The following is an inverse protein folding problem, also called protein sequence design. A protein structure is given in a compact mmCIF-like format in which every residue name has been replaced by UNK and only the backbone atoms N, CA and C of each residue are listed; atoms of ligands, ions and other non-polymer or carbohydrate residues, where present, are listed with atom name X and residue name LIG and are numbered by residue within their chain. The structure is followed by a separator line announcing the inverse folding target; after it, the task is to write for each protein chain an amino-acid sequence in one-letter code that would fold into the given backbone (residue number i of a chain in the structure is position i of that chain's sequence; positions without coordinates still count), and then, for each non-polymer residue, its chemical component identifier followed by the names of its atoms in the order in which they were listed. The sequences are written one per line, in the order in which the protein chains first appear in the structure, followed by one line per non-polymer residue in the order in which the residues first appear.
data_IF_091594732769
#
_entry.id   IF_091594732769
#
_cell.length_a   1.000
_cell.length_b   1.000
_cell.length_c   1.000
_cell.angle_alpha   90.00
_cell.angle_beta   90.00
_cell.angle_gamma   90.00
#
_symmetry.space_group_name_H-M   'P 1'
#
loop_
_entity.id
_entity.type
_entity.pdbx_description
1 polymer ?
#
# COMPACT_ATOMS: atom_id res chain seq x y z
N UNK A 1 27.27 -13.46 21.14
CA UNK A 1 26.88 -12.74 20.37
C UNK A 1 25.72 -13.66 19.29
N UNK A 2 24.56 -13.91 19.13
CA UNK A 2 24.35 -14.78 18.77
C UNK A 2 24.49 -13.54 17.59
N UNK A 3 24.65 -14.35 16.14
CA UNK A 3 24.90 -13.36 14.82
C UNK A 3 23.73 -13.14 14.32
N UNK A 4 24.19 -12.00 13.23
CA UNK A 4 22.40 -11.88 12.68
C UNK A 4 22.84 -13.00 11.71
N UNK A 5 21.51 -13.92 11.38
CA UNK A 5 21.17 -14.93 10.31
C UNK A 5 21.41 -13.33 9.02
N UNK A 6 21.62 -14.33 7.99
CA UNK A 6 21.52 -13.43 6.35
C UNK A 6 20.04 -13.21 6.19
N UNK A 7 20.12 -11.90 5.75
CA UNK A 7 18.92 -11.65 5.28
C UNK A 7 18.75 -11.05 4.10
N UNK A 8 17.90 -11.02 2.99
CA UNK A 8 17.66 -10.27 1.88
C UNK A 8 16.55 -8.66 1.96
N UNK A 9 17.34 -7.27 1.44
CA UNK A 9 16.79 -6.54 1.53
C UNK A 9 16.68 -6.57 -0.15
N UNK A 10 14.92 -6.33 -0.12
CA UNK A 10 14.62 -6.24 -1.55
C UNK A 10 14.59 -4.99 -2.17
N UNK A 11 14.31 -4.86 -3.23
CA UNK A 11 14.75 -3.86 -4.05
C UNK A 11 13.49 -2.43 -4.06
N UNK A 12 13.98 -1.53 -3.93
CA UNK A 12 12.99 -0.25 -3.35
C UNK A 12 12.81 0.66 -4.45
N UNK A 13 11.75 1.19 -5.22
CA UNK A 13 11.45 2.44 -5.84
C UNK A 13 12.71 3.35 -5.45
N UNK A 14 12.87 4.41 -6.56
CA UNK A 14 13.28 5.49 -6.48
C UNK A 14 12.57 6.60 -5.74
N UNK A 15 12.41 7.14 -4.40
CA UNK A 15 11.25 7.63 -4.10
C UNK A 15 11.52 9.50 -3.88
N UNK A 16 10.62 10.12 -4.80
CA UNK A 16 11.22 11.40 -5.04
C UNK A 16 9.67 12.19 -3.42
N UNK A 17 10.29 12.58 -2.52
CA UNK A 17 9.58 13.30 -1.18
C UNK A 17 9.78 14.62 -1.16
N UNK A 18 8.66 15.54 -0.98
CA UNK A 18 8.32 16.69 -0.59
C UNK A 18 6.92 17.49 -1.06
N UNK A 19 6.99 18.96 -0.87
CA UNK A 19 5.64 19.43 -1.24
C UNK A 19 6.60 19.71 -2.88
N UNK A 20 5.51 20.10 -3.73
CA UNK A 20 6.02 20.06 -5.16
C UNK A 20 6.31 19.48 -5.76
N UNK A 21 7.35 17.86 -5.18
CA UNK A 21 7.97 16.50 -5.74
C UNK A 21 7.02 16.02 -7.12
N UNK A 22 5.93 16.30 -7.32
CA UNK A 22 4.96 15.59 -8.54
C UNK A 22 5.27 16.63 -9.83
N UNK A 23 6.20 17.77 -9.28
CA UNK A 23 6.86 18.25 -11.07
C UNK A 23 7.89 17.30 -11.34
N UNK A 24 8.54 16.74 -10.75
CA UNK A 24 9.67 15.48 -11.31
C UNK A 24 8.70 14.24 -12.00
N UNK A 25 7.58 14.47 -12.48
CA UNK A 25 6.91 13.62 -12.86
C UNK A 25 7.51 13.21 -14.62
N UNK A 26 7.32 14.46 -15.39
CA UNK A 26 7.69 14.75 -16.92
C UNK A 26 9.32 13.79 -16.86
N UNK A 27 10.21 14.11 -15.97
CA UNK A 27 11.65 14.32 -16.10
C UNK A 27 12.08 12.50 -15.85
N UNK A 28 10.98 11.87 -14.87
CA UNK A 28 10.57 10.37 -13.98
C UNK A 28 10.40 9.70 -15.24
N UNK A 29 9.36 10.07 -16.63
CA UNK A 29 8.64 9.77 -17.48
C UNK A 29 9.95 9.08 -18.29
N UNK A 30 10.89 10.98 -18.68
CA UNK A 30 11.65 10.74 -19.51
C UNK A 30 13.20 9.66 -19.40
N UNK A 31 12.95 9.79 -18.29
CA UNK A 31 14.16 8.78 -17.70
C UNK A 31 13.77 6.73 -17.94
N UNK A 32 12.88 6.58 -17.70
CA UNK A 32 12.00 5.49 -18.16
C UNK A 32 12.16 5.32 -19.93
N UNK A 33 12.05 6.76 -20.48
CA UNK A 33 12.37 6.04 -21.78
C UNK A 33 10.78 5.76 -22.17
N UNK A 34 9.69 5.98 -21.38
CA UNK A 34 8.38 5.17 -22.45
C UNK A 34 8.11 7.29 -23.09
N UNK A 35 7.12 6.05 -24.39
CA UNK A 35 6.68 7.31 -25.25
C UNK A 35 5.13 7.44 -25.17
N UNK A 36 4.75 7.17 -24.16
CA UNK A 36 3.14 7.72 -24.16
C UNK A 36 2.65 6.97 -22.48
N UNK A 37 1.80 7.22 -22.05
CA UNK A 37 1.35 7.42 -20.69
C UNK A 37 -0.04 7.14 -20.12
N UNK A 38 -0.30 5.91 -19.64
CA UNK A 38 -1.55 5.63 -18.87
C UNK A 38 -1.89 6.35 -17.55
N UNK A 39 -2.60 7.09 -17.14
CA UNK A 39 -3.07 8.04 -15.62
C UNK A 39 -3.91 6.66 -15.12
N UNK A 40 -3.53 5.71 -14.37
CA UNK A 40 -4.20 4.87 -13.57
C UNK A 40 -4.98 5.49 -12.36
N UNK A 41 -6.27 5.11 -12.22
CA UNK A 41 -6.95 6.54 -10.81
C UNK A 41 -8.07 6.04 -11.00
N UNK A 42 -8.93 6.41 -9.68
CA UNK A 42 -10.55 6.21 -9.64
C UNK A 42 -11.54 7.11 -10.25
N UNK A 43 -12.89 6.94 -10.36
CA UNK A 43 -13.57 7.73 -10.88
C UNK A 43 -14.28 9.11 -10.22
N UNK A 44 -13.67 8.98 -8.40
CA UNK A 44 -13.61 10.47 -7.69
C UNK A 44 -12.82 10.94 -7.80
N UNK A 45 -11.47 10.59 -8.04
CA UNK A 45 -10.24 11.61 -8.05
C UNK A 45 -10.18 12.09 -9.77
N UNK A 46 -10.48 11.35 -10.35
CA UNK A 46 -10.65 11.80 -11.57
C UNK A 46 -10.85 13.40 -12.28
N UNK A 47 -12.30 13.37 -11.38
CA UNK A 47 -12.50 14.72 -11.12
C UNK A 47 -12.23 16.01 -10.22
N UNK A 48 -10.82 15.53 -9.77
CA UNK A 48 -10.18 16.37 -8.65
C UNK A 48 -9.31 17.14 -9.49
N UNK A 49 -8.46 18.22 -8.71
CA UNK A 49 -7.66 19.15 -9.37
C UNK A 49 -6.34 18.26 -9.54
N UNK A 50 -5.85 17.15 -8.36
CA UNK A 50 -5.28 16.11 -8.58
C UNK A 50 -4.80 15.99 -9.84
N UNK A 51 -5.74 14.96 -10.92
CA UNK A 51 -5.34 14.72 -12.15
C UNK A 51 -5.26 15.39 -13.12
N UNK A 52 -6.39 16.42 -12.71
CA UNK A 52 -6.12 17.74 -13.55
C UNK A 52 -4.70 18.45 -13.55
N UNK A 53 -3.36 18.55 -12.46
CA UNK A 53 -2.43 18.57 -12.17
C UNK A 53 -1.43 17.51 -13.18
N UNK A 54 -1.38 16.44 -13.20
CA UNK A 54 -0.92 15.89 -13.57
C UNK A 54 -0.53 15.37 -15.00
N UNK A 55 -1.85 15.58 -15.19
CA UNK A 55 -2.53 15.45 -16.80
C UNK A 55 -1.87 16.89 -17.42
N UNK A 56 -1.67 18.00 -16.89
CA UNK A 56 -1.29 19.45 -17.37
C UNK A 56 0.61 19.21 -17.43
N UNK A 57 1.27 18.61 -16.32
CA UNK A 57 2.81 18.29 -16.40
C UNK A 57 2.87 17.34 -17.53
N UNK A 58 1.90 16.61 -18.11
CA UNK A 58 2.54 15.57 -19.13
C UNK A 58 2.39 16.27 -20.48
N UNK A 59 1.10 16.94 -20.29
CA UNK A 59 0.95 17.88 -21.54
C UNK A 59 1.64 19.01 -22.18
N UNK A 60 2.61 19.54 -21.14
CA UNK A 60 3.36 20.44 -20.73
C UNK A 60 5.11 20.24 -21.24
N UNK A 61 4.84 18.92 -20.83
CA UNK A 61 6.76 17.92 -21.19
C UNK A 61 6.31 17.74 -22.86
N UNK A 62 5.22 17.67 -23.58
CA UNK A 62 4.23 17.30 -24.56
C UNK A 62 4.53 15.80 -24.63
N UNK A 63 3.91 14.83 -23.65
CA UNK A 63 4.22 13.62 -23.41
C UNK A 63 2.28 12.94 -23.54
N UNK A 64 2.17 12.31 -24.80
CA UNK A 64 0.77 11.50 -25.06
C UNK A 64 0.82 10.72 -23.66
N UNK A 65 -0.51 11.65 -22.91
CA UNK A 65 -1.29 10.57 -21.76
C UNK A 65 -2.86 10.37 -22.08
N UNK A 66 -3.33 9.58 -21.59
CA UNK A 66 -4.36 9.40 -21.41
C UNK A 66 -4.86 8.64 -19.98
N UNK A 67 -6.05 9.06 -19.77
CA UNK A 67 -6.81 8.26 -18.38
C UNK A 67 -7.38 7.45 -18.43
N UNK A 68 -7.40 6.64 -17.46
CA UNK A 68 -8.06 5.49 -16.89
C UNK A 68 -8.52 5.56 -15.89
N UNK A 69 -10.01 5.94 -15.35
CA UNK A 69 -10.92 6.13 -14.34
C UNK A 69 -11.64 5.40 -13.30
N UNK A 70 -11.50 4.04 -14.69
CA UNK A 70 -12.40 2.85 -14.46
C UNK A 70 -11.88 1.84 -13.04
N UNK A 71 -10.87 2.57 -12.03
CA UNK A 71 -10.64 1.99 -10.71
C UNK A 71 -11.90 1.90 -9.48
N UNK A 72 -12.17 1.00 -9.45
CA UNK A 72 -13.19 0.76 -8.04
C UNK A 72 -12.20 0.84 -7.18
N UNK A 73 -12.75 1.42 -5.69
CA UNK A 73 -12.46 0.69 -4.03
C UNK A 73 -12.14 -0.52 -4.16
N UNK A 74 -11.21 -1.39 -3.58
CA UNK A 74 -11.39 -2.63 -3.82
C UNK A 74 -10.80 -2.91 -5.51
N UNK A 75 -10.50 -2.33 -5.94
CA UNK A 75 -10.66 -3.16 -7.13
C UNK A 75 -10.65 -5.18 -7.92
N UNK A 76 -11.17 -4.75 -8.87
CA UNK A 76 -11.25 -6.14 -9.69
C UNK A 76 -10.54 -6.79 -10.69
N UNK A 77 -10.49 -8.30 -10.61
CA UNK A 77 -10.16 -8.52 -12.42
C UNK A 77 -10.82 -7.63 -13.37
N UNK A 78 -12.04 -7.27 -13.71
CA UNK A 78 -12.59 -6.24 -14.58
C UNK A 78 -12.03 -5.25 -14.63
N UNK A 79 -11.65 -4.59 -13.94
CA UNK A 79 -10.70 -3.17 -13.33
C UNK A 79 -9.92 -3.36 -14.00
N UNK A 80 -9.04 -4.61 -13.94
CA UNK A 80 -7.20 -4.62 -14.42
C UNK A 80 -8.04 -5.18 -15.75
N UNK A 81 -8.54 -5.87 -16.73
CA UNK A 81 -9.08 -6.23 -18.20
C UNK A 81 -8.95 -4.93 -18.58
N UNK A 82 -9.79 -4.06 -17.99
CA UNK A 82 -10.44 -2.69 -19.05
C UNK A 82 -8.95 -1.72 -19.13
N UNK A 83 -8.37 -1.38 -17.79
CA UNK A 83 -6.96 -0.76 -17.72
C UNK A 83 -6.01 -1.04 -18.94
N UNK A 84 -6.06 -2.78 -19.14
CA UNK A 84 -4.81 -3.37 -19.90
C UNK A 84 -5.68 -2.80 -21.38
N UNK A 85 -6.84 -3.11 -21.67
CA UNK A 85 -7.46 -2.15 -22.56
C UNK A 85 -7.33 -1.09 -23.16
N UNK A 86 -7.13 -0.08 -21.79
CA UNK A 86 -6.45 1.22 -21.60
C UNK A 86 -5.39 1.69 -22.57
N UNK A 87 -4.61 0.68 -22.25
CA UNK A 87 -2.79 0.99 -22.34
C UNK A 87 -2.67 0.06 -23.80
N UNK A 88 -3.46 -0.78 -24.01
CA UNK A 88 -3.12 -1.04 -25.56
C UNK A 88 -3.73 -0.04 -26.35
N UNK A 89 -4.78 0.47 -26.22
CA UNK A 89 -5.04 1.59 -26.86
C UNK A 89 -3.94 3.05 -27.31
N UNK A 90 -3.92 3.44 -26.13
CA UNK A 90 -2.18 4.08 -25.63
C UNK A 90 -0.79 3.91 -26.71
N UNK A 91 -0.70 2.51 -26.75
CA UNK A 91 0.50 2.00 -27.23
C UNK A 91 0.10 2.54 -29.03
N UNK A 92 -0.86 1.83 -29.33
CA UNK A 92 -1.53 2.03 -30.49
C UNK A 92 -1.37 3.72 -31.17
N UNK A 93 -2.02 4.15 -30.32
CA UNK A 93 -1.64 6.13 -30.76
C UNK A 93 -0.56 6.47 -30.58
N UNK A 94 0.26 6.15 -29.62
CA UNK A 94 1.65 5.93 -29.56
C UNK A 94 2.69 5.72 -30.95
N UNK A 95 2.43 4.72 -31.73
CA UNK A 95 3.09 4.00 -32.81
C UNK A 95 2.52 4.95 -33.75
N UNK A 96 1.29 5.22 -33.84
CA UNK A 96 1.13 6.20 -35.42
C UNK A 96 1.44 7.54 -35.00
N UNK A 97 1.62 8.24 -33.93
CA UNK A 97 2.41 9.40 -33.68
C UNK A 97 3.97 9.21 -33.90
N UNK A 98 5.22 8.33 -33.64
CA UNK A 98 6.08 7.72 -33.99
C UNK A 98 6.48 7.86 -35.20
N UNK A 99 5.51 7.22 -35.98
CA UNK A 99 5.49 6.72 -37.29
C UNK A 99 5.27 8.27 -38.25
N UNK A 100 4.66 9.16 -37.66
CA UNK A 100 4.76 10.53 -38.01
C UNK A 100 6.05 11.68 -37.58
N UNK A 101 6.56 11.08 -36.90
CA UNK A 101 7.74 11.67 -35.69
C UNK A 101 8.93 11.12 -36.31
N UNK A 102 8.84 10.69 -37.07
CA UNK A 102 10.50 10.04 -36.93
C UNK A 102 11.36 10.72 -37.57
N UNK A 103 12.22 11.55 -37.02
CA UNK A 103 13.61 11.98 -36.91
C UNK A 103 13.91 12.39 -35.52
N UNK A 104 14.83 12.21 -34.79
CA UNK A 104 15.86 12.72 -33.96
C UNK A 104 15.55 12.29 -32.50
N UNK A 105 15.76 11.18 -32.40
CA UNK A 105 15.78 10.90 -30.64
C UNK A 105 17.52 10.57 -30.34
N UNK A 106 17.96 12.07 -29.33
CA UNK A 106 19.25 11.75 -29.19
C UNK A 106 19.03 10.86 -27.66
N UNK A 107 20.07 9.80 -27.29
CA UNK A 107 19.94 9.44 -25.87
C UNK A 107 20.76 10.87 -24.70
N UNK A 108 19.54 10.59 -23.68
CA UNK A 108 20.35 11.96 -22.42
C UNK A 108 20.90 10.63 -21.53
N UNK A 109 21.85 10.86 -21.78
CA UNK A 109 22.51 10.33 -20.01
C UNK A 109 22.01 10.89 -19.25
N UNK A 110 21.17 10.67 -18.31
CA UNK A 110 20.42 11.78 -17.04
C UNK A 110 21.21 11.00 -15.65
N UNK A 111 21.36 10.77 -14.69
CA UNK A 111 21.32 10.66 -13.15
C UNK A 111 20.14 9.86 -13.16
N UNK A 112 20.41 8.47 -12.12
CA UNK A 112 19.44 7.51 -12.25
C UNK A 112 18.25 8.15 -11.68
N UNK A 113 17.43 8.02 -12.02
CA UNK A 113 15.78 9.10 -12.04
C UNK A 113 14.86 7.67 -11.60
N UNK A 114 15.22 6.77 -11.90
CA UNK A 114 14.29 5.72 -11.50
C UNK A 114 15.08 4.10 -10.97
N UNK A 115 14.43 3.57 -10.41
CA UNK A 115 15.37 2.14 -9.76
C UNK A 115 16.06 1.27 -11.09
N UNK A 116 17.45 1.15 -10.75
CA UNK A 116 18.42 0.33 -11.70
C UNK A 116 17.52 -0.98 -11.99
N UNK A 117 16.32 -1.22 -11.39
CA UNK A 117 15.89 -2.32 -11.80
C UNK A 117 14.60 -2.64 -12.90
N UNK A 118 14.28 -0.92 -13.03
CA UNK A 118 12.89 -0.86 -14.04
C UNK A 118 13.03 -1.43 -14.80
N UNK A 119 11.65 -1.57 -15.39
CA UNK A 119 12.20 -1.82 -17.05
C UNK A 119 12.08 -0.67 -17.78
N UNK A 120 12.50 -0.48 -18.33
CA UNK A 120 13.52 0.70 -19.72
C UNK A 120 13.09 1.12 -21.04
N UNK A 121 12.76 1.18 -21.75
CA UNK A 121 12.00 1.77 -23.10
C UNK A 121 10.92 0.59 -23.73
N UNK A 122 10.07 0.81 -22.62
CA UNK A 122 8.86 0.22 -22.54
C UNK A 122 7.54 1.51 -23.49
N UNK A 123 7.13 0.98 -24.53
CA UNK A 123 6.16 1.90 -25.64
C UNK A 123 5.14 2.44 -24.46
N UNK A 124 4.93 2.26 -23.38
CA UNK A 124 3.76 2.79 -22.51
C UNK A 124 4.34 2.92 -20.66
N UNK A 125 3.91 3.89 -20.25
CA UNK A 125 4.42 3.49 -18.48
C UNK A 125 3.13 4.18 -18.12
N UNK A 126 2.52 3.41 -17.10
CA UNK A 126 1.94 3.36 -15.80
C UNK A 126 1.79 4.76 -15.38
N UNK A 127 0.64 5.61 -14.68
CA UNK A 127 1.50 6.40 -13.48
C UNK A 127 0.11 6.23 -12.79
N UNK A 128 0.27 5.58 -11.38
CA UNK A 128 -0.62 5.27 -11.18
C UNK A 128 -1.22 6.37 -9.88
N UNK A 129 -1.88 7.70 -9.63
CA UNK A 129 -2.30 8.95 -9.25
C UNK A 129 -3.83 8.16 -8.29
N UNK A 130 -3.64 7.88 -6.99
CA UNK A 130 -4.66 7.78 -5.85
C UNK A 130 -3.57 6.82 -4.83
N UNK A 131 -4.80 5.98 -3.99
CA UNK A 131 -4.83 5.53 -2.74
C UNK A 131 -4.42 4.10 -3.60
N UNK A 132 -4.31 2.96 -2.07
CA UNK A 132 -3.96 1.93 -2.80
C UNK A 132 -4.58 1.09 -3.71
N UNK A 133 -5.89 1.66 -4.15
CA UNK A 133 -6.30 0.81 -5.02
C UNK A 133 -6.39 1.07 -6.25
N UNK A 134 -6.22 2.06 -6.60
CA UNK A 134 -5.63 2.84 -8.08
C UNK A 134 -3.60 2.24 -8.23
N UNK A 135 -2.76 2.43 -7.45
CA UNK A 135 -2.01 1.49 -7.07
C UNK A 135 -1.76 0.22 -7.49
N UNK A 136 -2.39 -0.90 -6.91
CA UNK A 136 -2.47 -2.19 -6.64
C UNK A 136 -3.47 -2.72 -8.45
N UNK A 137 -4.32 -1.78 -8.89
CA UNK A 137 -5.04 -1.97 -9.87
C UNK A 137 -3.86 -1.59 -11.23
N UNK A 138 -3.12 -0.65 -10.81
CA UNK A 138 -1.88 -0.33 -11.88
C UNK A 138 -0.70 -1.77 -11.46
N UNK A 139 -0.73 -2.60 -10.52
CA UNK A 139 0.20 -3.53 -10.68
C UNK A 139 -0.59 -4.28 -11.57
N UNK A 140 -1.84 -5.19 -11.45
CA UNK A 140 -2.64 -6.34 -12.01
C UNK A 140 -2.66 -5.63 -13.80
N UNK A 141 -2.51 -4.42 -13.83
CA UNK A 141 -2.24 -3.54 -15.36
C UNK A 141 -1.55 -3.85 -16.34
N UNK A 142 -0.48 -3.62 -15.35
CA UNK A 142 1.30 -2.96 -16.00
C UNK A 142 1.39 -4.74 -16.34
N UNK A 143 0.85 -5.81 -15.87
CA UNK A 143 1.03 -7.70 -15.78
C UNK A 143 0.29 -8.08 -17.08
N UNK A 144 -1.16 -7.78 -17.00
CA UNK A 144 -2.51 -7.91 -17.77
C UNK A 144 -1.62 -6.99 -19.37
N UNK A 145 -1.22 -6.36 -19.42
CA UNK A 145 -0.85 -5.44 -20.67
C UNK A 145 -0.53 -6.25 -21.48
N UNK A 146 1.14 -6.61 -21.10
CA UNK A 146 1.54 -7.33 -21.82
C UNK A 146 2.03 -8.94 -21.89
N UNK A 147 0.96 -9.63 -20.73
CA UNK A 147 0.63 -10.97 -20.58
C UNK A 147 -0.53 -11.41 -21.00
N UNK A 148 -1.01 -12.92 -21.75
CA UNK A 148 -2.04 -12.78 -21.88
C UNK A 148 -2.77 -13.48 -20.75
N UNK A 149 -3.18 -13.06 -19.62
CA UNK A 149 -3.42 -13.38 -18.43
C UNK A 149 -4.35 -12.45 -18.00
N UNK A 150 -5.52 -13.47 -17.51
CA UNK A 150 -6.97 -12.79 -17.05
C UNK A 150 -7.53 -13.52 -15.69
N UNK A 151 -8.38 -12.36 -14.98
CA UNK A 151 -9.04 -13.47 -13.92
C UNK A 151 -7.92 -13.81 -12.71
N UNK A 152 -8.23 -14.76 -11.98
CA UNK A 152 -7.38 -15.67 -11.49
C UNK A 152 -5.99 -15.58 -12.04
N UNK A 153 -5.43 -15.41 -13.34
CA UNK A 153 -4.18 -16.24 -13.95
C UNK A 153 -3.40 -14.62 -13.31
N UNK A 154 -3.75 -14.16 -12.66
CA UNK A 154 -3.47 -12.44 -12.05
C UNK A 154 -2.58 -13.35 -10.79
N UNK A 155 -3.17 -14.30 -10.13
CA UNK A 155 -2.58 -14.35 -8.33
C UNK A 155 -0.92 -13.95 -8.80
N UNK A 156 -0.25 -13.88 -8.25
CA UNK A 156 1.06 -13.91 -7.74
C UNK A 156 1.68 -15.23 -8.04
N UNK A 157 1.16 -16.31 -7.77
CA UNK A 157 1.91 -17.38 -8.13
C UNK A 157 1.49 -17.96 -9.24
N UNK A 158 1.25 -16.99 -10.24
CA UNK A 158 0.79 -17.46 -11.68
C UNK A 158 2.48 -17.10 -12.32
N UNK A 159 2.88 -18.11 -13.22
CA UNK A 159 3.69 -17.24 -14.05
C UNK A 159 3.73 -15.99 -15.27
N UNK A 160 4.37 -15.26 -14.76
CA UNK A 160 4.79 -14.28 -15.49
C UNK A 160 5.56 -14.52 -16.88
N UNK A 161 5.27 -14.34 -17.95
CA UNK A 161 6.82 -14.45 -18.71
C UNK A 161 7.58 -13.68 -19.63
N UNK A 162 6.62 -12.31 -19.20
CA UNK A 162 7.40 -10.85 -19.99
C UNK A 162 6.98 -9.94 -18.83
N UNK A 163 8.06 -9.18 -17.82
CA UNK A 163 8.17 -8.24 -17.46
C UNK A 163 7.06 -6.91 -17.58
N UNK A 164 6.39 -6.61 -16.46
CA UNK A 164 5.17 -5.63 -15.86
C UNK A 164 5.66 -4.69 -16.78
N UNK A 165 5.03 -3.63 -17.25
CA UNK A 165 4.82 -2.26 -17.76
C UNK A 165 5.72 -1.40 -16.69
N UNK A 166 6.37 -0.11 -16.38
CA UNK A 166 7.09 0.38 -15.82
C UNK A 166 6.05 1.06 -15.05
N UNK A 167 5.90 1.21 -13.74
CA UNK A 167 5.12 2.11 -12.90
C UNK A 167 5.50 3.01 -11.92
N UNK A 168 5.01 4.43 -12.00
CA UNK A 168 4.87 5.61 -11.19
C UNK A 168 4.21 6.02 -10.55
N UNK A 169 4.20 5.14 -9.25
CA UNK A 169 3.34 5.58 -7.79
C UNK A 169 2.94 7.00 -7.86
N UNK A 170 2.09 7.91 -7.61
CA UNK A 170 1.52 8.46 -7.09
C UNK A 170 0.45 8.62 -6.25
N UNK A 171 1.15 8.59 -4.82
CA UNK A 171 0.39 7.92 -3.81
C UNK A 171 -0.56 9.49 -3.07
N UNK A 172 -1.96 9.34 -2.76
CA UNK A 172 -2.66 10.82 -2.53
C UNK A 172 -3.12 10.57 -1.14
N UNK A 173 -2.83 9.11 -0.21
CA UNK A 173 -3.47 8.68 0.90
C UNK A 173 -2.12 7.96 1.47
N UNK A 174 -2.10 8.59 2.67
CA UNK A 174 -0.76 7.87 3.68
C UNK A 174 -1.45 6.84 4.29
N UNK A 175 -1.44 5.42 3.36
CA UNK A 175 -1.84 4.02 4.20
C UNK A 175 -1.13 3.37 3.88
N UNK A 176 -1.71 2.41 3.11
CA UNK A 176 -1.06 1.04 2.59
C UNK A 176 -0.10 0.77 2.44
N UNK A 177 1.07 2.01 1.76
CA UNK A 177 2.72 1.40 1.26
C UNK A 177 2.60 0.76 0.03
N UNK A 178 1.50 0.46 -1.03
CA UNK A 178 1.43 -0.10 -1.94
C UNK A 178 2.52 0.32 -3.01
N UNK A 179 2.88 1.88 -3.15
CA UNK A 179 3.85 2.41 -3.73
C UNK A 179 5.25 2.01 -3.48
N UNK A 180 5.50 1.38 -2.30
CA UNK A 180 6.65 0.85 -2.10
C UNK A 180 6.89 -0.64 -1.58
N UNK A 181 5.67 -1.53 -2.62
CA UNK A 181 5.53 -3.04 -2.93
C UNK A 181 5.50 -3.34 -3.84
N UNK A 182 6.03 -4.58 -4.58
CA UNK A 182 5.66 -5.06 -6.06
C UNK A 182 4.35 -6.04 -5.72
N UNK A 183 3.68 -6.16 -4.97
CA UNK A 183 2.49 -6.84 -4.37
C UNK A 183 1.40 -5.78 -4.51
N UNK A 184 0.33 -6.02 -5.32
CA UNK A 184 -1.13 -5.45 -4.88
C UNK A 184 -2.41 -6.71 -4.35
N UNK A 185 -3.39 -5.96 -4.00
CA UNK A 185 -4.74 -6.83 -3.80
C UNK A 185 -5.72 -6.39 -4.65
N UNK A 186 -6.32 -7.69 -5.64
CA UNK A 186 -7.56 -7.73 -6.25
C UNK A 186 -8.32 -8.35 -5.99
N UNK A 187 -9.45 -8.05 -6.76
CA UNK A 187 -10.93 -8.87 -6.15
C UNK A 187 -11.33 -9.64 -7.21
N UNK A 188 -11.59 -10.90 -6.99
CA UNK A 188 -11.96 -11.74 -8.14
C UNK A 188 -14.16 -11.74 -8.03
N UNK A 189 -14.38 -11.01 -9.07
CA UNK A 189 -15.95 -10.25 -8.94
C UNK A 189 -16.71 -12.08 -8.93
N UNK A 190 -15.97 -13.36 -9.22
CA UNK A 190 -16.84 -14.26 -10.03
C UNK A 190 -16.86 -15.23 -8.12
N UNK A 191 -15.76 -14.96 -6.59
CA UNK A 191 -15.77 -15.42 -6.08
C UNK A 191 -15.12 -14.49 -4.84
N UNK A 192 -15.87 -13.59 -4.15
CA UNK A 192 -15.67 -12.49 -2.85
C UNK A 192 -14.31 -12.52 -2.04
N UNK A 193 -13.51 -12.71 -3.62
CA UNK A 193 -12.14 -13.12 -1.90
C UNK A 193 -11.17 -12.18 -3.02
N UNK A 194 -10.19 -11.68 -2.06
CA UNK A 194 -9.30 -10.86 -2.67
C UNK A 194 -8.32 -11.69 -2.52
N UNK A 195 -7.00 -11.67 -3.49
CA UNK A 195 -5.93 -12.52 -3.77
C UNK A 195 -4.72 -11.35 -4.20
N UNK A 196 -3.44 -11.86 -4.10
CA UNK A 196 -2.18 -10.96 -4.44
C UNK A 196 -2.22 -11.18 -5.86
N UNK A 197 -2.13 -9.97 -6.35
CA UNK A 197 -1.17 -9.63 -8.02
C UNK A 197 -0.06 -8.64 -7.70
N UNK A 198 0.83 -9.27 -8.73
CA UNK A 198 2.00 -8.63 -8.55
C UNK A 198 3.40 -9.87 -8.77
N UNK A 199 4.29 -9.26 -9.03
CA UNK A 199 5.76 -10.16 -9.59
C UNK A 199 6.82 -9.14 -8.98
N UNK A 200 8.06 -9.62 -8.87
CA UNK A 200 9.23 -8.54 -8.15
C UNK A 200 9.64 -7.89 -9.71
N UNK A 201 9.16 -7.78 -10.94
CA UNK A 201 9.25 -6.67 -11.86
C UNK A 201 7.93 -5.66 -11.74
N UNK A 202 7.17 -5.88 -10.95
CA UNK A 202 5.98 -5.00 -11.02
C UNK A 202 6.07 -3.93 -9.48
N UNK A 203 7.23 -3.97 -9.06
CA UNK A 203 7.69 -3.15 -8.26
C UNK A 203 7.59 -1.56 -8.80
N UNK A 204 6.79 -0.56 -8.20
CA UNK A 204 7.14 0.93 -8.90
C UNK A 204 8.40 1.17 -9.35
N UNK A 205 8.59 1.82 -10.72
CA UNK A 205 10.51 2.39 -11.06
C UNK A 205 10.41 3.35 -10.16
N UNK A 206 9.43 4.53 -10.15
CA UNK A 206 9.94 5.43 -9.38
C UNK A 206 8.56 5.60 -8.18
N UNK A 207 8.55 6.37 -7.45
CA UNK A 207 7.07 7.03 -6.57
C UNK A 207 7.65 8.38 -6.16
N UNK A 208 6.59 9.09 -6.22
CA UNK A 208 6.39 10.46 -5.92
C UNK A 208 5.20 10.79 -4.78
N UNK A 209 6.25 11.15 -3.63
CA UNK A 209 5.47 11.17 -2.37
C UNK A 209 5.70 13.06 -2.49
N UNK A 210 4.28 13.41 -3.20
CA UNK A 210 4.19 14.86 -2.64
C UNK A 210 3.05 15.15 -1.74
N UNK A 211 2.86 15.75 -0.32
CA UNK A 211 1.90 15.45 0.72
C UNK A 211 1.00 16.51 0.24
N UNK A 212 0.80 17.68 -0.59
CA UNK A 212 0.08 18.13 -1.09
C UNK A 212 -0.82 17.65 -1.64
N UNK A 213 -1.35 16.33 -2.48
CA UNK A 213 -2.20 15.69 -2.80
C UNK A 213 -2.63 14.73 -1.80
N UNK A 214 -2.61 15.02 -0.74
CA UNK A 214 -3.00 14.27 0.98
C UNK A 214 -4.02 15.06 0.75
N UNK A 215 -3.52 16.90 1.06
CA UNK A 215 -4.49 18.18 1.98
C UNK A 215 -6.18 18.20 1.47
N UNK A 216 -6.52 17.52 0.62
CA UNK A 216 -7.92 17.33 0.21
C UNK A 216 -8.71 15.89 0.81
N UNK A 217 -8.39 15.07 1.49
CA UNK A 217 -8.81 13.83 1.97
C UNK A 217 -9.48 14.48 3.12
N UNK A 218 -10.96 13.65 3.49
CA UNK A 218 -11.74 13.68 4.31
C UNK A 218 -10.81 13.43 5.72
N UNK A 219 -11.38 13.59 7.07
CA UNK A 219 -10.59 13.17 8.49
C UNK A 219 -10.77 12.06 8.39
N UNK A 220 -11.97 11.27 8.60
CA UNK A 220 -12.25 9.93 8.33
C UNK A 220 -11.28 8.92 7.54
N UNK A 221 -10.75 9.21 6.21
CA UNK A 221 -10.25 8.84 4.99
C UNK A 221 -8.95 9.04 6.08
N UNK A 222 -8.37 9.81 6.75
CA UNK A 222 -6.86 10.44 7.34
C UNK A 222 -6.84 8.97 8.22
N UNK A 223 -7.84 9.21 8.89
CA UNK A 223 -7.75 8.37 10.37
C UNK A 223 -7.36 6.95 10.10
N UNK A 224 -8.63 6.39 8.62
CA UNK A 224 -8.46 4.80 8.62
C UNK A 224 -7.31 4.51 8.01
N UNK A 225 -6.98 5.22 6.69
CA UNK A 225 -5.21 5.38 6.35
C UNK A 225 -4.20 5.45 7.55
N UNK A 226 -3.98 6.20 7.96
CA UNK A 226 -3.16 6.20 9.12
C UNK A 226 -2.82 5.09 9.91
N UNK A 227 -3.81 4.68 10.51
CA UNK A 227 -4.38 3.65 10.91
C UNK A 227 -4.12 2.30 10.28
N UNK A 228 -3.91 2.04 9.22
CA UNK A 228 -3.77 1.17 8.03
C UNK A 228 -1.84 0.97 8.22
N UNK A 229 -1.64 2.18 8.51
CA UNK A 229 0.17 2.61 8.02
C UNK A 229 1.03 2.24 9.57
N UNK A 230 -0.03 2.85 10.45
CA UNK A 230 0.06 1.77 11.76
C UNK A 230 0.56 -0.13 12.21
N UNK A 231 -1.08 -0.30 11.29
CA UNK A 231 -0.72 -1.94 11.38
C UNK A 231 0.51 -2.19 10.41
N UNK A 232 0.65 -1.73 9.33
CA UNK A 232 1.34 -2.34 8.96
C UNK A 232 2.68 -2.29 9.39
N UNK A 233 3.19 -1.04 10.04
CA UNK A 233 4.76 -0.93 10.51
C UNK A 233 4.80 -1.68 12.11
N UNK A 234 3.62 -1.95 12.35
CA UNK A 234 3.51 -2.68 13.81
C UNK A 234 3.30 -4.53 13.21
N UNK A 235 3.09 -4.72 12.28
CA UNK A 235 3.24 -6.24 12.06
C UNK A 235 4.61 -6.75 11.22
N UNK A 236 4.80 -5.89 10.42
CA UNK A 236 6.26 -5.87 9.77
C UNK A 236 7.25 -5.61 11.19
N UNK A 237 7.17 -5.05 12.37
CA UNK A 237 8.13 -4.89 13.32
C UNK A 237 7.93 -6.29 14.36
N UNK A 238 7.01 -6.92 14.15
CA UNK A 238 6.51 -8.22 15.04
C UNK A 238 6.33 -9.46 13.93
N UNK A 239 6.94 -9.25 13.04
CA UNK A 239 6.89 -10.46 12.30
C UNK A 239 7.90 -11.71 12.86
N UNK A 240 7.71 -12.53 12.03
CA UNK A 240 8.72 -14.12 12.22
C UNK A 240 9.48 -13.69 11.68
N UNK A 241 10.43 -13.28 10.63
CA UNK A 241 10.93 -12.88 9.78
C UNK A 241 11.61 -10.88 9.95
N UNK A 242 12.29 -10.46 11.22
CA UNK A 242 12.71 -9.66 11.94
C UNK A 242 13.79 -9.74 11.00
N UNK A 243 13.99 -8.19 11.04
CA UNK A 243 15.71 -7.76 10.39
C UNK A 243 15.60 -6.47 11.04
N UNK A 244 17.45 -6.08 11.36
CA UNK A 244 17.34 -4.79 11.83
C UNK A 244 17.23 -3.86 11.22
N UNK A 245 17.20 -3.81 9.76
CA UNK A 245 17.39 -2.74 8.77
C UNK A 245 15.30 -2.74 8.74
N UNK A 246 14.76 -3.39 8.54
CA UNK A 246 13.25 -3.35 8.87
C UNK A 246 12.52 -2.98 10.12
N UNK A 247 13.59 -3.51 11.17
CA UNK A 247 13.40 -3.30 12.56
C UNK A 247 13.41 -1.41 12.85
N UNK A 248 14.47 -0.87 11.98
CA UNK A 248 14.87 0.62 12.21
C UNK A 248 13.72 1.17 11.48
N UNK A 249 13.29 0.67 10.60
CA UNK A 249 12.44 1.67 9.45
C UNK A 249 10.84 1.67 9.74
N UNK A 250 10.20 0.54 10.97
CA UNK A 250 9.29 0.33 11.44
C UNK A 250 9.20 1.43 13.01
N UNK A 251 9.95 1.23 13.04
CA UNK A 251 9.86 2.17 14.56
C UNK A 251 9.68 3.13 14.31
N UNK A 252 10.41 3.50 13.38
CA UNK A 252 10.14 5.29 12.98
C UNK A 252 9.23 5.53 12.59
N UNK A 253 8.88 4.74 11.92
CA UNK A 253 7.07 5.04 10.98
C UNK A 253 6.05 4.87 12.28
N UNK A 254 6.37 4.05 13.16
CA UNK A 254 5.49 4.30 14.32
C UNK A 254 5.25 5.50 15.13
N UNK A 255 6.45 5.86 15.19
CA UNK A 255 6.79 7.15 16.05
C UNK A 255 6.10 8.21 15.36
N UNK A 256 6.05 8.41 14.07
CA UNK A 256 5.91 9.25 12.94
C UNK A 256 4.49 9.69 12.56
N UNK A 257 3.77 8.34 12.86
CA UNK A 257 1.73 7.82 12.54
C UNK A 257 1.66 8.27 13.71
N UNK A 258 2.50 7.98 14.88
CA UNK A 258 1.30 8.23 16.46
C UNK A 258 1.30 9.53 16.86
N UNK A 259 2.75 10.54 16.65
CA UNK A 259 3.09 11.72 16.89
C UNK A 259 2.19 12.67 15.90
N UNK A 260 1.67 12.34 14.61
CA UNK A 260 0.95 13.25 13.80
C UNK A 260 -0.10 12.85 12.75
N UNK A 261 -0.67 11.24 13.34
CA UNK A 261 -2.36 11.30 13.07
C UNK A 261 -3.42 11.98 13.45
N UNK A 262 -3.23 12.27 14.73
CA UNK A 262 -4.38 13.14 15.17
C UNK A 262 -4.55 14.98 14.48
N UNK A 263 -3.04 15.01 14.90
CA UNK A 263 -3.09 16.76 14.18
C UNK A 263 -3.53 16.59 13.06
N UNK A 264 -3.17 15.47 11.76
CA UNK A 264 -3.69 15.56 10.16
C UNK A 264 -5.16 14.98 10.43
N UNK A 265 -5.74 14.18 11.23
CA UNK A 265 -6.99 14.20 11.44
C UNK A 265 -7.93 15.28 12.07
N UNK A 266 -7.17 16.38 12.70
CA UNK A 266 -7.64 17.45 13.65
C UNK A 266 -8.21 18.85 12.31
N UNK A 267 -6.70 18.86 11.33
CA UNK A 267 -6.79 19.57 10.68
C UNK A 267 -6.04 18.93 9.54
N UNK A 268 -6.70 18.84 8.11
CA UNK A 268 -6.54 18.39 7.47
C UNK A 268 -5.72 19.23 6.04
N UNK A 269 -5.71 20.24 6.53
CA UNK A 269 -4.72 21.49 6.12
C UNK A 269 -3.07 21.32 6.53
N UNK A 270 -2.97 20.89 8.03
CA UNK A 270 -1.37 20.82 8.44
C UNK A 270 -0.67 19.67 7.22
N UNK A 271 -0.39 20.40 6.28
CA UNK A 271 0.79 20.21 5.66
C UNK A 271 2.18 19.47 5.65
N UNK A 272 2.56 19.73 7.46
CA UNK A 272 3.50 19.52 8.39
C UNK A 272 2.98 18.05 8.72
N UNK A 273 2.34 17.91 9.46
CA UNK A 273 1.59 16.55 9.36
C UNK A 273 1.11 15.57 8.85
N UNK A 274 0.73 15.96 7.54
CA UNK A 274 0.31 15.35 5.97
C UNK A 274 1.77 14.62 5.74
N UNK A 275 2.66 15.08 5.78
CA UNK A 275 4.23 15.02 5.37
C UNK A 275 4.59 13.94 6.27
N UNK A 276 4.89 14.09 7.10
CA UNK A 276 5.20 12.99 8.61
C UNK A 276 4.02 11.48 8.13
N UNK A 277 3.20 12.12 8.13
CA UNK A 277 2.42 10.87 7.66
C UNK A 277 2.51 10.09 5.93
N UNK A 278 2.96 10.67 4.82
CA UNK A 278 2.97 10.50 3.80
C UNK A 278 4.07 9.81 3.62
N UNK A 279 5.56 10.43 4.53
CA UNK A 279 6.68 9.39 4.83
C UNK A 279 6.62 8.38 5.60
N UNK A 280 5.99 8.31 6.52
CA UNK A 280 5.48 7.16 7.54
C UNK A 280 5.00 6.04 6.84
N UNK A 281 4.04 6.15 6.04
CA UNK A 281 2.97 5.37 5.55
C UNK A 281 4.31 4.88 4.31
N UNK A 282 4.80 5.43 3.69
CA UNK A 282 5.83 4.54 2.86
C UNK A 282 6.80 4.12 3.34
N UNK A 283 7.14 4.37 4.76
CA UNK A 283 8.75 3.85 5.49
C UNK A 283 7.81 2.36 5.87
N UNK A 284 6.57 2.52 6.56
CA UNK A 284 5.91 1.15 6.86
C UNK A 284 5.66 -0.19 5.85
N UNK A 285 5.39 0.55 4.21
CA UNK A 285 5.57 -0.47 3.37
C UNK A 285 6.34 -0.89 3.02
N UNK A 286 7.79 -0.28 2.81
CA UNK A 286 9.28 -0.52 2.76
C UNK A 286 9.56 -1.79 3.69
N UNK A 287 9.10 -0.93 5.48
CA UNK A 287 9.32 -2.25 6.29
C UNK A 287 8.88 -3.94 6.09
N UNK A 288 7.22 -3.29 6.18
CA UNK A 288 6.38 -4.55 5.36
C UNK A 288 6.79 -5.34 3.97
N UNK A 289 7.37 -4.49 3.08
CA UNK A 289 7.79 -5.07 2.22
C UNK A 289 8.64 -6.82 2.03
N UNK A 290 9.59 -6.32 3.11
CA UNK A 290 10.97 -6.87 3.61
C UNK A 290 10.23 -8.50 4.93
N UNK A 291 9.58 -8.27 5.39
CA UNK A 291 9.07 -8.85 6.66
C UNK A 291 7.68 -9.24 6.25
N UNK A 292 7.29 -9.07 5.60
CA UNK A 292 5.60 -9.93 5.54
C UNK A 292 4.35 -8.81 6.57
N UNK A 293 2.92 -9.03 6.60
CA UNK A 293 2.39 -9.02 7.72
C UNK A 293 1.54 -9.84 8.04
N UNK A 294 0.64 -10.01 8.86
CA UNK A 294 0.26 -10.91 9.84
C UNK A 294 -1.30 -10.64 10.07
N UNK A 295 -1.57 -11.61 11.02
CA UNK A 295 -3.25 -11.98 11.49
C UNK A 295 -4.08 -10.62 11.40
N UNK A 296 -3.79 -9.72 11.57
CA UNK A 296 -4.28 -8.43 11.65
C UNK A 296 -4.55 -8.46 9.90
N UNK A 297 -4.20 -8.72 8.90
CA UNK A 297 -4.58 -8.57 7.39
C UNK A 297 -5.13 -9.47 7.01
N UNK A 298 -4.84 -10.62 7.70
CA UNK A 298 -5.79 -11.90 7.33
C UNK A 298 -6.88 -11.89 7.89
N UNK A 299 -7.56 -11.37 8.86
CA UNK A 299 -8.82 -11.18 8.83
C UNK A 299 -9.76 -9.92 8.63
N UNK A 300 -8.20 -8.84 8.26
CA UNK A 300 -9.20 -7.75 7.70
C UNK A 300 -9.60 -7.84 6.12
N UNK A 301 -9.21 -8.53 5.24
CA UNK A 301 -8.96 -9.04 4.11
C UNK A 301 -9.75 -9.50 3.41
N UNK A 302 -10.65 -10.80 4.36
CA UNK A 302 -11.68 -11.44 4.64
C UNK A 302 -13.07 -10.45 5.11
N UNK A 303 -13.27 -9.63 5.88
CA UNK A 303 -13.96 -8.19 6.18
C UNK A 303 -13.98 -7.74 4.73
N UNK A 304 -13.34 -7.00 3.90
CA UNK A 304 -12.84 -6.38 2.87
C UNK A 304 -13.11 -6.64 1.63
N UNK A 305 -13.74 -8.11 1.45
CA UNK A 305 -13.62 -8.95 0.29
C UNK A 305 -15.06 -9.11 0.22
N UNK A 306 -15.92 -9.33 1.06
CA UNK A 306 -17.32 -10.35 1.90
C UNK A 306 -18.15 -8.89 2.34
N UNK A 307 -17.67 -8.12 2.67
CA UNK A 307 -18.53 -7.17 3.18
C UNK A 307 -18.35 -5.71 2.70
N UNK A 308 -17.16 -5.57 1.82
CA UNK A 308 -16.77 -4.12 1.38
C UNK A 308 -16.60 -3.25 2.78
N UNK A 309 -15.34 -3.56 3.36
CA UNK A 309 -15.23 -2.62 4.38
C UNK A 309 -13.92 -2.35 3.94
N UNK A 310 -13.55 -0.88 4.37
CA UNK A 310 -12.54 -0.27 3.78
C UNK A 310 -11.09 -0.79 4.34
N UNK A 311 -9.60 -1.14 4.37
CA UNK A 311 -8.70 -2.08 4.78
C UNK A 311 -8.34 -1.05 5.93
N UNK A 312 -8.39 -0.13 6.15
CA UNK A 312 -7.76 0.41 7.24
C UNK A 312 -9.23 0.77 8.47
N UNK A 313 -10.21 0.67 8.43
CA UNK A 313 -11.18 0.21 9.07
C UNK A 313 -11.02 -0.67 9.70
N UNK A 314 -11.15 -2.01 9.09
CA UNK A 314 -11.05 -3.49 9.12
C UNK A 314 -9.70 -3.52 9.82
N UNK A 315 -9.02 -2.83 9.67
CA UNK A 315 -7.29 -3.56 10.52
C UNK A 315 -7.53 -2.65 11.78
N UNK A 316 -8.27 -1.32 11.85
CA UNK A 316 -8.28 -0.72 13.12
C UNK A 316 -9.04 -0.97 14.17
N UNK A 317 -10.26 -1.99 13.74
CA UNK A 317 -10.85 -2.67 14.53
C UNK A 317 -10.15 -3.71 15.12
N UNK A 318 -9.49 -4.47 14.59
CA UNK A 318 -8.49 -5.58 15.05
C UNK A 318 -7.20 -5.69 15.88
N UNK A 319 -6.81 -4.83 15.43
CA UNK A 319 -5.37 -4.36 15.67
C UNK A 319 -5.03 -4.54 16.99
N UNK A 320 -5.75 -3.91 18.32
CA UNK A 320 -5.25 -3.90 19.52
C UNK A 320 -5.55 -5.71 20.35
N UNK A 321 -6.24 -6.37 19.79
CA UNK A 321 -6.82 -7.53 20.25
C UNK A 321 -5.46 -8.57 19.40
N UNK A 322 -5.16 -8.08 18.41
CA UNK A 322 -4.09 -8.91 17.44
C UNK A 322 -3.15 -8.82 18.13
N UNK A 323 -2.30 -7.14 18.88
CA UNK A 323 -1.81 -7.42 19.25
C UNK A 323 -1.60 -8.08 20.92
N UNK A 324 -2.55 -8.18 21.79
CA UNK A 324 -2.98 -8.96 23.07
C UNK A 324 -2.71 -10.11 22.00
N UNK A 325 -3.29 -10.86 21.20
CA UNK A 325 -3.08 -12.44 20.92
C UNK A 325 -1.30 -12.85 20.42
N UNK A 326 -0.91 -11.56 20.38
CA UNK A 326 0.84 -11.73 19.60
C UNK A 326 1.71 -11.23 21.29
N UNK A 327 1.13 -10.91 22.52
CA UNK A 327 2.06 -11.01 23.71
C UNK A 327 2.52 -11.48 24.03
N UNK A 328 2.32 -12.73 24.04
CA UNK A 328 3.00 -13.98 25.04
C UNK A 328 4.46 -14.05 24.14
N UNK A 329 4.45 -13.80 23.08
CA UNK A 329 5.54 -14.56 22.13
C UNK A 329 6.14 -13.31 21.84
N UNK A 330 5.97 -11.77 21.79
CA UNK A 330 6.28 -10.61 21.50
C UNK A 330 6.62 -9.75 22.49
N UNK A 331 6.50 -9.82 24.15
CA UNK A 331 6.59 -8.95 24.72
C UNK A 331 7.91 -7.83 24.77
N UNK A 332 9.47 -8.35 24.51
CA UNK A 332 10.15 -7.46 24.22
C UNK A 332 9.88 -6.53 22.98
N UNK A 333 9.46 -7.07 21.86
CA UNK A 333 9.05 -6.18 21.03
C UNK A 333 8.40 -5.16 21.21
N UNK A 334 6.97 -5.75 21.96
CA UNK A 334 5.58 -4.72 22.09
C UNK A 334 6.47 -3.55 23.50
N UNK A 335 7.13 -3.91 24.39
CA UNK A 335 7.85 -3.14 25.03
C UNK A 335 8.64 -2.21 23.99
N UNK A 336 9.37 -2.49 23.56
CA UNK A 336 10.27 -1.41 22.30
C UNK A 336 9.11 -0.47 21.57
N UNK A 337 8.37 -1.28 21.00
CA UNK A 337 7.45 -0.48 20.39
C UNK A 337 6.34 0.28 21.30
N UNK A 338 6.34 0.50 22.28
CA UNK A 338 6.18 1.62 23.35
C UNK A 338 6.26 2.54 23.88
N UNK A 339 8.06 2.84 23.57
CA UNK A 339 8.30 3.80 23.21
C UNK A 339 8.88 4.47 21.64
N UNK A 340 8.20 3.75 20.73
CA UNK A 340 7.72 4.59 19.41
C UNK A 340 6.84 5.23 19.46
N UNK A 341 5.67 4.81 20.15
CA UNK A 341 4.21 4.72 20.68
C UNK A 341 4.33 5.78 21.50
N UNK A 342 5.26 6.52 22.05
CA UNK A 342 5.40 7.76 23.43
C UNK A 342 5.06 7.09 24.53
N UNK A 343 4.16 6.34 24.87
CA UNK A 343 3.84 5.20 25.75
C UNK A 343 4.83 4.38 26.72
N UNK A 344 6.14 3.95 26.46
CA UNK A 344 7.41 3.61 27.05
C UNK A 344 7.67 4.33 28.53
N UNK A 345 8.27 3.41 29.26
CA UNK A 345 8.54 3.61 30.71
C UNK A 345 10.02 3.46 30.96
N UNK A 346 11.04 4.19 30.72
CA UNK A 346 12.39 3.48 30.99
C UNK A 346 12.52 2.62 32.65
N UNK A 347 11.36 2.71 33.45
CA UNK A 347 11.70 2.85 34.98
C UNK A 347 10.50 0.71 34.87
N UNK A 348 9.68 0.93 33.97
CA UNK A 348 8.81 -0.22 34.25
C UNK A 348 9.50 -1.66 33.20
N UNK A 349 8.74 -2.72 33.52
CA UNK A 349 9.31 -3.60 32.96
C UNK A 349 8.63 -3.88 31.35
N UNK A 350 9.40 -5.13 30.93
CA UNK A 350 9.22 -5.64 29.50
C UNK A 350 7.59 -5.67 29.47
N UNK A 351 6.57 -6.22 30.52
CA UNK A 351 5.46 -6.73 30.92
C UNK A 351 4.41 -5.29 30.28
N UNK A 352 5.39 -4.62 31.28
CA UNK A 352 4.07 -3.22 31.84
C UNK A 352 4.14 -2.43 30.68
N UNK A 353 5.74 -2.30 29.96
CA UNK A 353 5.78 -1.07 28.42
C UNK A 353 5.52 -2.50 27.08
N UNK A 354 4.73 -3.65 27.30
CA UNK A 354 4.06 -3.87 26.48
C UNK A 354 2.52 -4.24 26.34
N UNK A 355 2.11 -4.05 26.98
CA UNK A 355 0.65 -3.49 27.61
C UNK A 355 0.70 -1.71 27.60
N UNK A 356 1.28 -1.00 27.85
CA UNK A 356 1.25 0.34 27.48
C UNK A 356 1.24 0.54 25.77
N UNK A 357 2.10 -0.24 25.10
CA UNK A 357 1.97 -0.22 23.49
C UNK A 357 0.60 -0.55 23.29
N UNK A 358 -0.03 -1.86 23.66
CA UNK A 358 -1.23 -1.96 23.35
C UNK A 358 -2.40 -1.00 23.76
N UNK A 359 -2.72 -0.78 24.60
CA UNK A 359 -3.15 0.61 25.05
C UNK A 359 -3.12 1.94 24.50
N UNK A 360 -1.94 2.30 24.47
CA UNK A 360 -1.61 3.29 23.67
C UNK A 360 -1.80 3.38 21.70
N UNK A 361 -2.28 2.05 20.95
CA UNK A 361 -3.14 1.68 20.15
C UNK A 361 -4.21 2.12 20.06
N UNK A 362 -5.00 1.55 21.26
CA UNK A 362 -6.46 1.17 21.29
C UNK A 362 -6.93 3.12 21.11
N UNK A 363 -5.93 3.81 22.43
CA UNK A 363 -6.22 4.95 22.65
C UNK A 363 -6.17 6.33 21.73
N UNK A 364 -5.07 5.93 20.35
CA UNK A 364 -5.22 6.31 19.26
C UNK A 364 -5.96 6.20 18.72
N UNK A 365 -6.86 4.92 18.28
CA UNK A 365 -7.78 4.57 17.83
C UNK A 365 -8.92 5.41 17.56
N UNK A 366 -9.28 5.29 19.11
CA UNK A 366 -10.17 6.30 19.92
C UNK A 366 -10.27 7.61 19.55
N UNK A 367 -8.79 8.55 19.72
CA UNK A 367 -8.87 9.71 19.90
C UNK A 367 -9.23 10.29 17.79
N UNK A 368 -8.47 9.33 17.47
CA UNK A 368 -8.88 9.59 15.51
C UNK A 368 -10.26 9.13 15.40
N UNK A 369 -11.29 8.57 16.12
CA UNK A 369 -12.33 9.01 16.39
C UNK A 369 -12.85 7.15 15.14
N UNK A 370 -11.93 6.44 15.09
CA UNK A 370 -12.32 4.77 14.66
C UNK A 370 -12.61 3.84 15.54
N UNK A 371 -13.95 3.99 16.20
CA UNK A 371 -14.77 3.40 17.15
C UNK A 371 -15.15 2.02 16.53
N UNK A 372 -15.36 2.09 14.96
CA UNK A 372 -16.11 0.96 14.82
C UNK A 372 -16.01 -0.18 15.23
N UNK A 373 -16.93 -1.03 14.93
CA UNK A 373 -16.94 -2.52 15.94
C UNK A 373 -17.42 -3.34 14.36
N UNK A 374 -16.93 -4.69 14.32
CA UNK A 374 -17.37 -5.96 13.62
C UNK A 374 -19.14 -5.60 13.73
N UNK A 375 -19.71 -5.76 14.28
CA UNK A 375 -21.38 -5.96 14.33
C UNK A 375 -21.84 -4.82 13.56
N UNK A 376 -20.95 -3.77 13.36
CA UNK A 376 -21.92 -2.40 13.05
C UNK A 376 -21.58 -2.58 11.38
N UNK A 377 -21.18 -3.68 10.77
CA UNK A 377 -21.14 -3.92 9.64
C UNK A 377 -22.46 -4.95 9.42
N UNK A 378 -23.12 -5.75 10.36
CA UNK A 378 -24.26 -6.47 10.01
C UNK A 378 -23.38 -7.73 10.00
N UNK A 379 -21.96 -8.21 10.54
CA UNK A 379 -21.34 -9.35 10.93
C UNK A 379 -21.62 -10.26 11.95
N UNK A 380 -22.10 -10.97 11.95
CA UNK A 380 -22.46 -11.65 13.15
C UNK A 380 -21.76 -13.82 13.31
N UNK A 381 -21.93 -14.11 14.67
CA UNK A 381 -21.35 -15.09 14.67
C UNK A 381 -21.54 -16.19 13.87
N UNK A 382 -22.64 -16.51 12.97
CA UNK A 382 -22.61 -17.19 12.01
C UNK A 382 -22.00 -16.99 10.76
N UNK A 383 -21.42 -15.78 10.43
CA UNK A 383 -20.11 -15.37 9.61
C UNK A 383 -19.04 -15.45 9.89
N UNK A 384 -18.14 -16.09 11.44
CA UNK A 384 -17.16 -16.25 11.67
C UNK A 384 -16.39 -17.37 11.31
N UNK A 385 -17.48 -18.57 11.25
CA UNK A 385 -16.84 -19.75 10.11
C UNK A 385 -16.05 -19.07 8.87
N UNK A 386 -16.68 -18.63 8.01
CA UNK A 386 -15.96 -18.23 6.74
C UNK A 386 -14.96 -17.13 6.63
N UNK A 387 -15.09 -16.26 7.68
CA UNK A 387 -13.92 -15.62 8.23
C UNK A 387 -12.86 -16.04 8.07
N UNK A 388 -12.68 -16.68 9.43
CA UNK A 388 -11.42 -17.74 10.14
C UNK A 388 -11.15 -18.61 8.76
N UNK A 389 -12.23 -19.19 7.92
CA UNK A 389 -11.55 -19.72 6.94
C UNK A 389 -10.69 -19.11 5.93
N UNK A 390 -11.03 -18.20 5.48
CA UNK A 390 -10.69 -17.42 4.69
C UNK A 390 -9.47 -16.32 5.21
N UNK A 391 -8.75 -16.28 6.20
CA UNK A 391 -7.71 -15.59 7.02
C UNK A 391 -7.12 -16.71 7.26
N UNK A 392 -7.14 -18.07 7.58
CA UNK A 392 -6.54 -18.97 7.82
C UNK A 392 -5.78 -19.34 5.94
N UNK A 393 -6.27 -19.19 5.22
CA UNK A 393 -5.82 -19.74 3.85
C UNK A 393 -4.97 -18.69 2.90
N UNK A 394 -5.04 -17.31 4.13
CA UNK A 394 -4.20 -15.74 3.73
C UNK A 394 -2.59 -16.29 3.95
N UNK A 395 -1.80 -16.03 2.37
CA UNK A 395 -0.56 -16.48 2.72
C UNK A 395 0.51 -15.63 3.74
N UNK A 396 0.08 -14.15 4.43
CA UNK A 396 0.45 -13.26 5.26
C UNK A 396 0.41 -14.04 6.53
N UNK A 397 -0.40 -14.88 7.03
CA UNK A 397 0.13 -15.95 8.33
C UNK A 397 1.44 -16.35 8.13
N UNK A 398 2.03 -16.51 7.47
CA UNK A 398 3.66 -17.15 7.46
C UNK A 398 4.27 -16.27 7.99
N UNK A 399 4.09 -15.19 8.10
CA UNK A 399 5.03 -14.22 8.63
C UNK A 399 4.37 -13.48 10.43
N UNK A 400 3.08 -14.19 10.45
CA UNK A 400 2.51 -14.12 11.68
C UNK A 400 3.37 -14.88 13.58
N UNK A 401 3.53 -13.63 14.01
CA UNK A 401 4.31 -14.46 15.15
C UNK A 401 4.03 -15.58 15.89
N UNK A 402 2.83 -15.79 15.94
CA UNK A 402 1.97 -16.94 16.96
C UNK A 402 1.09 -17.40 15.88
N UNK A 403 1.41 -18.69 15.61
CA UNK A 403 0.64 -19.15 14.99
C UNK A 403 -0.90 -19.37 15.28
N UNK A 404 -2.22 -18.80 14.78
CA UNK A 404 -3.36 -18.56 14.99
C UNK A 404 -4.25 -19.94 14.63
N UNK A 405 -4.95 -20.65 15.77
CA UNK A 405 -5.79 -21.72 15.53
C UNK A 405 -7.01 -21.36 15.15
N UNK A 406 -8.30 -21.74 14.38
CA UNK A 406 -9.87 -21.69 13.95
C UNK A 406 -10.41 -21.08 15.42
N UNK A 407 -9.74 -21.07 16.37
CA UNK A 407 -11.05 -20.99 17.78
C UNK A 407 -10.20 -19.62 18.43
N UNK A 408 -8.56 -19.24 18.18
CA UNK A 408 -8.29 -17.86 18.35
C UNK A 408 -8.82 -16.21 17.27
N UNK A 409 -9.07 -17.06 16.04
CA UNK A 409 -9.83 -16.50 15.29
C UNK A 409 -10.81 -16.52 15.73
N UNK A 410 -11.94 -17.04 15.83
CA UNK A 410 -13.20 -16.89 16.73
C UNK A 410 -13.25 -15.84 17.88
N UNK A 411 -12.89 -16.09 18.87
CA UNK A 411 -12.12 -15.59 19.80
C UNK A 411 -12.33 -13.76 19.55
N UNK A 412 -11.30 -13.84 18.58
CA UNK A 412 -10.56 -12.13 18.16
C UNK A 412 -12.01 -11.42 17.58
N UNK A 413 -12.73 -12.36 17.12
CA UNK A 413 -14.18 -11.49 16.09
C UNK A 413 -15.29 -11.69 17.09
N UNK A 414 -15.40 -12.25 18.17
CA UNK A 414 -16.31 -11.95 19.00
C UNK A 414 -15.99 -11.52 19.98
N UNK A 415 -14.72 -10.59 20.20
CA UNK A 415 -14.34 -9.77 21.00
C UNK A 415 -14.32 -8.41 20.34
N UNK A 416 -15.34 -7.96 19.05
CA UNK A 416 -15.42 -7.01 18.14
C UNK A 416 -17.42 -6.85 17.99
N UNK A 417 -17.75 -7.85 18.58
CA UNK A 417 -18.98 -8.14 18.58
C UNK A 417 -19.88 -7.23 19.36
#
# INVERSE_FOLDING_TARGET
MSGIDGFVIAPKPTAYFGAGSIERLPAVIDAIGAEAVVVVTDQALASTPVVAMVTALLAEAAMPARVFSGVHPNPSTDDVAAGAAAVAEAAAGAAAVLQAAAVTATLRASAPLVSPSAPRGAPVALVAVGGGSAIDAAKGIAIAAVNPVRGRDLDCRSRVNVPALPIVAVPTTAGTGAEASAFGVVTDPAVPRRFYVGHANSMPAATILDPVLTVGLPPEVTAATGMDALTNALESYLSLHPNPWSDGIALQAIRMIAANLPAAVADGTDLAARSQLLLAAHMAGVAMSNTGLGLCHAIGRSLGGRWNIAPGVALSMLLPDVLRFNLPVRTQRLADASFALGAGDTGATADRNAAAAIDAVAALREQVGMTALIADFGITEADFAQITEDALDDEVLASTPRPAAPSDIAALLAGQS
#
